data_IF_857801632482
#
_entry.id   IF_857801632482
#
_cell.length_a   1.000
_cell.length_b   1.000
_cell.length_c   1.000
_cell.angle_alpha   90.00
_cell.angle_beta   90.00
_cell.angle_gamma   90.00
#
_symmetry.space_group_name_H-M   'P 1'
#
loop_
_entity.id
_entity.type
_entity.pdbx_description
1 polymer ?
#
# COMPACT_ATOMS: atom_id res chain seq x y z
N UNK A 1 -19.27 4.41 -60.41
CA UNK A 1 -20.66 4.33 -59.39
C UNK A 1 -19.76 3.65 -58.02
N UNK A 2 -18.99 3.34 -57.18
CA UNK A 2 -18.34 2.55 -56.88
C UNK A 2 -18.93 3.06 -54.77
N UNK A 3 -19.95 3.75 -54.34
CA UNK A 3 -19.99 3.95 -53.00
C UNK A 3 -20.05 2.99 -52.27
N UNK A 4 -20.77 2.06 -52.66
CA UNK A 4 -21.06 0.23 -51.69
C UNK A 4 -19.63 -0.38 -51.43
N UNK A 5 -18.96 0.08 -52.52
CA UNK A 5 -17.09 -0.51 -51.70
C UNK A 5 -16.33 0.12 -51.04
N UNK A 6 -16.66 1.70 -51.08
CA UNK A 6 -16.20 2.28 -50.15
C UNK A 6 -16.56 2.54 -48.44
N UNK A 7 -18.03 1.97 -48.08
CA UNK A 7 -19.26 1.86 -47.10
C UNK A 7 -18.77 0.21 -46.11
N UNK A 8 -18.23 -0.32 -47.46
CA UNK A 8 -17.53 -1.66 -46.69
C UNK A 8 -16.31 -1.59 -46.16
N UNK A 9 -15.56 -1.00 -46.97
CA UNK A 9 -14.32 -0.17 -46.66
C UNK A 9 -13.71 0.06 -45.20
N UNK A 10 -15.07 1.41 -45.02
CA UNK A 10 -14.87 1.93 -43.84
C UNK A 10 -15.58 0.71 -42.23
N UNK A 11 -16.54 -0.06 -43.13
CA UNK A 11 -17.05 -0.40 -41.74
C UNK A 11 -15.69 -1.65 -41.34
N UNK A 12 -15.12 -1.79 -42.50
CA UNK A 12 -13.43 -2.87 -42.01
C UNK A 12 -13.17 -2.42 -41.39
N UNK A 13 -12.64 -0.70 -41.84
CA UNK A 13 -11.70 0.11 -41.19
C UNK A 13 -11.81 0.50 -39.42
N UNK A 14 -12.97 0.71 -39.49
CA UNK A 14 -13.78 1.12 -38.21
C UNK A 14 -13.76 -0.14 -37.15
N UNK A 15 -14.08 -1.59 -37.55
CA UNK A 15 -14.22 -2.59 -37.09
C UNK A 15 -12.79 -2.83 -36.13
N UNK A 16 -11.59 -2.46 -37.28
CA UNK A 16 -9.99 -2.73 -37.00
C UNK A 16 -9.97 -1.74 -35.89
N UNK A 17 -10.22 -0.29 -36.17
CA UNK A 17 -9.94 0.70 -35.06
C UNK A 17 -10.34 0.51 -33.47
N UNK A 18 -11.61 0.03 -33.67
CA UNK A 18 -12.74 -0.07 -32.54
C UNK A 18 -12.14 -1.85 -31.77
N UNK A 19 -11.73 -2.70 -32.15
CA UNK A 19 -10.99 -3.53 -31.85
C UNK A 19 -9.65 -3.77 -30.64
N UNK A 20 -8.81 -2.64 -31.72
CA UNK A 20 -7.61 -1.84 -30.87
C UNK A 20 -7.77 -1.76 -29.95
N UNK A 21 -9.07 -0.22 -30.07
CA UNK A 21 -9.31 0.31 -28.99
C UNK A 21 -9.79 0.32 -27.62
N UNK A 22 -10.61 -1.28 -28.11
CA UNK A 22 -10.80 -1.87 -27.50
C UNK A 22 -9.94 -2.98 -25.74
N UNK A 23 -9.17 -3.23 -26.98
CA UNK A 23 -7.53 -4.30 -26.81
C UNK A 23 -7.09 -2.74 -25.68
N UNK A 24 -6.53 -1.58 -25.88
CA UNK A 24 -5.79 -0.41 -25.50
C UNK A 24 -7.01 -0.24 -24.04
N UNK A 25 -8.08 0.06 -24.05
CA UNK A 25 -9.02 0.42 -23.04
C UNK A 25 -8.94 -0.87 -22.17
N UNK A 26 -9.36 -2.04 -22.17
CA UNK A 26 -8.99 -3.14 -21.59
C UNK A 26 -7.57 -2.97 -20.74
N UNK A 27 -6.64 -2.80 -21.35
CA UNK A 27 -5.10 -3.08 -20.87
C UNK A 27 -5.09 -1.84 -19.50
N UNK A 28 -5.90 -0.51 -20.27
CA UNK A 28 -5.77 0.92 -18.81
C UNK A 28 -6.40 0.10 -17.99
N UNK A 29 -7.80 -0.25 -17.61
CA UNK A 29 -8.66 -0.77 -16.81
C UNK A 29 -8.01 -1.71 -15.89
N UNK A 30 -7.47 -2.82 -16.61
CA UNK A 30 -6.86 -3.90 -15.71
C UNK A 30 -5.42 -3.10 -14.99
N UNK A 31 -4.40 -2.83 -15.74
CA UNK A 31 -3.77 -1.46 -15.10
C UNK A 31 -4.51 -0.73 -13.95
N UNK A 32 -5.43 0.03 -14.20
CA UNK A 32 -6.25 0.78 -12.70
C UNK A 32 -6.59 0.18 -12.07
N UNK A 33 -7.82 -0.97 -12.27
CA UNK A 33 -7.78 -1.85 -11.28
C UNK A 33 -6.76 -2.37 -10.43
N UNK A 34 -5.98 -2.79 -11.05
CA UNK A 34 -4.07 -3.40 -9.99
C UNK A 34 -3.74 -2.47 -9.34
N UNK A 35 -3.56 -1.52 -9.80
CA UNK A 35 -3.02 -0.02 -9.31
C UNK A 35 -3.72 0.35 -7.66
N UNK A 36 -4.98 0.31 -7.81
CA UNK A 36 -5.97 0.49 -7.02
C UNK A 36 -6.52 -0.36 -6.16
N UNK A 37 -6.41 -1.60 -6.06
CA UNK A 37 -7.03 -2.95 -5.67
C UNK A 37 -5.72 -3.76 -5.02
N UNK A 38 -4.25 -3.62 -6.22
CA UNK A 38 -3.64 -4.71 -5.51
C UNK A 38 -2.25 -3.72 -4.62
N UNK A 39 -1.91 -3.21 -5.57
CA UNK A 39 -0.61 -2.66 -5.25
C UNK A 39 -0.49 -1.03 -5.40
N UNK A 40 0.48 -0.24 -4.54
CA UNK A 40 0.60 1.17 -5.09
C UNK A 40 2.18 1.33 -5.18
N UNK A 41 2.55 2.22 -5.82
CA UNK A 41 4.40 2.61 -5.75
C UNK A 41 3.67 3.60 -5.14
N UNK A 42 4.96 3.50 -4.20
CA UNK A 42 5.41 4.79 -2.81
C UNK A 42 6.56 5.23 -2.96
N UNK A 43 6.86 6.55 -3.47
CA UNK A 43 8.34 7.10 -2.82
C UNK A 43 8.55 6.94 -1.17
N UNK A 44 9.83 6.67 -0.78
CA UNK A 44 9.69 6.76 0.78
C UNK A 44 10.97 7.34 0.70
N UNK A 45 11.54 8.75 1.50
CA UNK A 45 12.50 9.33 1.82
C UNK A 45 12.53 9.07 4.19
N UNK A 46 13.91 9.29 4.36
CA UNK A 46 13.99 9.51 5.54
C UNK A 46 15.02 8.91 6.05
N UNK A 47 15.34 8.90 7.41
CA UNK A 47 16.21 7.93 8.27
C UNK A 47 15.77 7.20 8.84
N UNK A 48 14.25 6.80 9.24
CA UNK A 48 13.72 6.15 9.67
C UNK A 48 13.75 4.17 9.80
N UNK A 49 14.04 4.01 8.52
CA UNK A 49 14.21 2.76 8.15
C UNK A 49 15.86 2.26 7.70
N UNK A 50 16.92 3.36 8.19
CA UNK A 50 17.95 2.90 8.10
C UNK A 50 18.24 1.30 8.63
N UNK A 51 19.21 0.47 8.53
CA UNK A 51 19.54 0.50 7.07
C UNK A 51 19.07 -0.14 5.75
N UNK A 52 17.96 -0.33 5.89
CA UNK A 52 16.71 -1.03 5.25
C UNK A 52 16.32 -0.17 3.82
N UNK A 53 16.29 0.81 3.88
CA UNK A 53 15.65 1.69 3.09
C UNK A 53 16.99 3.26 3.22
N UNK A 54 17.13 3.68 2.14
CA UNK A 54 17.95 5.05 1.36
C UNK A 54 17.69 5.79 1.76
N UNK A 55 18.69 6.85 2.43
CA UNK A 55 17.82 8.25 2.36
C UNK A 55 17.33 8.96 1.30
N UNK A 56 17.51 8.98 0.34
CA UNK A 56 17.70 9.27 -1.35
C UNK A 56 16.54 9.43 -1.44
N UNK A 57 15.82 8.22 -1.04
CA UNK A 57 14.51 8.07 -1.84
C UNK A 57 14.45 6.52 -2.54
N UNK A 58 13.36 5.24 -2.03
CA UNK A 58 13.35 4.54 -2.42
C UNK A 58 12.18 4.66 -2.79
N UNK A 59 11.73 3.40 -3.67
CA UNK A 59 10.29 3.42 -4.85
C UNK A 59 10.44 1.72 -3.80
N UNK A 60 9.06 1.65 -3.23
CA UNK A 60 8.51 0.85 -3.05
C UNK A 60 6.68 0.66 -3.55
N UNK A 61 6.95 -0.98 -3.83
CA UNK A 61 5.47 -1.30 -4.08
C UNK A 61 4.60 -1.66 -3.03
N UNK A 62 3.87 -0.93 -2.30
CA UNK A 62 2.70 -0.93 -1.25
C UNK A 62 1.76 -1.94 -2.04
N UNK A 63 1.70 -3.46 -1.35
CA UNK A 63 0.70 -4.07 -1.31
C UNK A 63 -0.05 -3.85 -0.42
N UNK A 64 -1.82 -4.31 -0.65
CA UNK A 64 -3.23 -4.26 -0.36
C UNK A 64 -3.40 -5.36 0.01
N UNK A 65 -3.09 -6.20 -0.71
CA UNK A 65 -3.89 -7.89 -0.47
C UNK A 65 -3.43 -8.42 0.98
N UNK A 66 -2.69 -8.32 1.51
CA UNK A 66 -1.85 -9.04 2.81
C UNK A 66 -3.09 -8.33 4.04
N UNK A 67 -2.53 -7.37 3.77
CA UNK A 67 -3.42 -6.15 4.80
C UNK A 67 -5.02 -7.14 5.10
N UNK A 68 -5.84 -7.00 3.75
CA UNK A 68 -7.46 -7.57 3.89
C UNK A 68 -7.11 -8.73 4.76
N UNK A 69 -6.05 -9.37 3.62
CA UNK A 69 -6.37 -10.74 4.39
C UNK A 69 -5.69 -11.39 5.57
N UNK A 70 -5.21 -10.06 6.30
CA UNK A 70 -4.89 -10.37 7.78
C UNK A 70 -3.53 -11.01 7.87
N UNK A 71 -2.97 -11.22 7.19
CA UNK A 71 -1.11 -12.08 7.11
C UNK A 71 -0.08 -10.94 7.51
N UNK A 72 -0.53 -9.47 7.37
CA UNK A 72 0.70 -9.05 8.47
C UNK A 72 0.63 -9.48 9.49
N UNK A 73 2.54 -9.39 9.89
CA UNK A 73 2.98 -9.66 11.15
C UNK A 73 4.01 -8.74 11.57
N UNK A 74 4.74 -9.34 12.58
CA UNK A 74 5.51 -9.04 13.57
C UNK A 74 6.99 -8.90 12.34
N UNK A 75 7.50 -8.09 12.01
CA UNK A 75 8.87 -7.48 11.21
C UNK A 75 8.42 -7.10 9.77
N UNK A 76 7.19 -7.11 9.54
CA UNK A 76 6.63 -6.64 8.37
C UNK A 76 6.47 -5.15 8.33
N UNK A 77 7.06 -4.73 7.15
CA UNK A 77 7.14 -3.24 6.58
C UNK A 77 5.57 -2.46 6.28
N UNK A 78 5.01 -1.53 7.16
CA UNK A 78 3.98 -1.25 6.53
C UNK A 78 3.76 0.02 6.31
N UNK A 79 3.01 1.04 5.09
CA UNK A 79 2.54 1.65 5.18
C UNK A 79 1.79 2.48 5.67
N UNK A 80 1.81 3.11 6.94
CA UNK A 80 0.94 3.99 7.17
C UNK A 80 0.57 5.14 7.56
N UNK A 81 -0.47 5.67 7.48
CA UNK A 81 -1.07 6.95 7.69
C UNK A 81 -0.31 7.68 8.73
N UNK A 82 -0.02 9.36 8.72
CA UNK A 82 0.54 9.63 10.15
C UNK A 82 -0.82 10.35 10.64
N UNK A 83 -0.78 9.93 11.72
CA UNK A 83 -1.52 10.81 12.98
C UNK A 83 -1.92 12.11 12.79
N UNK A 84 -0.74 12.63 12.66
CA UNK A 84 -0.54 14.24 12.93
C UNK A 84 -1.06 15.12 11.67
N UNK A 85 -0.34 14.44 10.27
CA UNK A 85 -0.88 15.07 9.19
C UNK A 85 -1.22 13.85 8.10
N UNK A 86 -2.40 13.63 8.24
CA UNK A 86 -3.31 12.74 7.45
C UNK A 86 -3.02 13.03 6.03
N UNK A 87 -1.88 13.83 5.46
CA UNK A 87 -1.57 13.68 4.01
C UNK A 87 -0.49 13.06 3.54
N UNK A 88 0.64 12.84 5.01
CA UNK A 88 1.52 12.34 5.04
C UNK A 88 1.67 11.05 5.61
N UNK A 89 1.91 9.63 4.73
CA UNK A 89 2.63 8.41 5.17
C UNK A 89 3.80 8.31 5.45
N UNK A 90 3.83 7.50 6.44
CA UNK A 90 4.97 6.61 7.00
C UNK A 90 5.05 5.11 6.91
N UNK A 91 6.31 4.69 6.60
CA UNK A 91 7.29 4.01 6.65
C UNK A 91 7.42 2.95 7.52
N UNK A 92 7.07 2.21 7.98
CA UNK A 92 7.49 1.71 9.73
C UNK A 92 7.72 0.32 9.87
N UNK A 93 8.29 -0.82 9.87
CA UNK A 93 8.26 -2.07 11.03
C UNK A 93 7.50 -2.22 11.70
N UNK A 94 6.74 -3.75 11.53
CA UNK A 94 5.35 -3.63 12.90
C UNK A 94 6.78 -4.33 13.83
N UNK A 95 6.52 -4.34 14.88
CA UNK A 95 7.24 -4.88 16.48
C UNK A 95 6.48 -5.93 16.63
N UNK A 96 5.14 -5.63 17.17
CA UNK A 96 4.31 -6.49 17.62
C UNK A 96 2.88 -6.28 17.19
N UNK A 97 1.99 -7.50 17.73
CA UNK A 97 0.40 -7.46 17.23
C UNK A 97 -0.30 -7.33 18.37
N UNK A 98 -1.63 -6.97 18.39
CA UNK A 98 -2.55 -6.81 19.34
C UNK A 98 -2.66 -8.48 20.49
N UNK A 99 -2.25 -8.13 21.48
CA UNK A 99 -2.24 -9.66 21.96
C UNK A 99 -0.63 -9.12 22.63
N UNK A 100 0.63 -9.36 21.81
CA UNK A 100 1.87 -9.50 22.15
C UNK A 100 2.34 -8.63 23.61
N UNK A 101 3.78 -9.13 23.96
CA UNK A 101 3.93 -8.36 25.52
C UNK A 101 4.67 -8.24 24.53
N UNK A 102 5.60 -6.59 24.72
CA UNK A 102 6.51 -5.92 23.90
C UNK A 102 7.31 -5.39 24.90
N UNK A 103 8.55 -5.79 25.70
CA UNK A 103 9.57 -5.48 26.56
C UNK A 103 10.70 -4.43 26.17
N UNK A 104 10.96 -3.43 26.71
CA UNK A 104 11.63 -2.27 26.39
C UNK A 104 12.43 -1.82 27.02
N UNK A 105 14.17 -1.14 26.70
CA UNK A 105 14.76 -1.11 27.78
C UNK A 105 14.31 0.65 27.88
N UNK A 106 13.81 1.22 29.07
CA UNK A 106 13.48 2.51 29.29
C UNK A 106 14.90 3.81 28.99
N UNK A 107 15.85 3.18 29.69
CA UNK A 107 17.04 4.14 29.82
C UNK A 107 18.31 3.03 28.97
N UNK A 108 18.46 3.58 28.33
CA UNK A 108 20.47 3.07 27.84
C UNK A 108 21.73 3.00 28.47
N UNK A 109 21.63 3.70 29.86
CA UNK A 109 22.39 4.02 30.72
C UNK A 109 22.13 3.03 31.83
N UNK A 110 20.95 2.54 31.93
CA UNK A 110 20.69 1.60 33.09
C UNK A 110 19.59 0.55 32.55
N UNK A 111 20.49 -0.78 32.13
CA UNK A 111 19.56 -1.93 31.84
C UNK A 111 18.66 -2.31 32.72
N UNK A 112 18.53 -2.03 33.61
CA UNK A 112 17.50 -3.00 34.51
C UNK A 112 16.48 -2.19 34.57
N UNK A 113 16.29 -1.03 33.68
CA UNK A 113 15.11 -0.28 33.56
C UNK A 113 14.37 -0.93 32.80
N UNK A 114 13.78 -2.29 32.50
CA UNK A 114 12.95 -2.78 31.59
C UNK A 114 11.31 -2.72 31.82
N UNK A 115 10.73 -1.85 30.50
CA UNK A 115 8.87 -2.09 31.04
C UNK A 115 8.97 -2.72 29.15
N UNK A 116 7.48 -3.71 30.14
CA UNK A 116 6.64 -4.66 29.59
C UNK A 116 5.60 -4.20 29.16
N UNK A 117 5.04 -3.70 27.93
CA UNK A 117 3.75 -3.28 27.81
C UNK A 117 3.06 -4.52 26.80
N UNK A 118 1.71 -4.48 27.46
CA UNK A 118 1.08 -5.37 26.02
C UNK A 118 0.04 -4.03 24.87
N UNK A 119 0.12 -4.94 24.02
CA UNK A 119 -0.33 -4.45 22.69
C UNK A 119 -1.94 -4.71 22.82
N UNK A 120 -2.88 -3.30 22.93
CA UNK A 120 -3.85 -4.04 23.33
C UNK A 120 -4.80 -3.57 21.65
N UNK A 121 -5.77 -4.25 21.21
CA UNK A 121 -6.47 -4.09 19.93
C UNK A 121 -7.04 -2.75 20.20
N UNK A 122 -6.93 -1.76 18.85
CA UNK A 122 -7.88 -0.27 19.18
C UNK A 122 -9.08 -0.65 19.66
N UNK A 123 -9.85 -1.59 18.81
CA UNK A 123 -11.41 -1.77 19.26
C UNK A 123 -11.97 -1.84 20.79
N UNK A 124 -10.61 -1.69 21.24
CA UNK A 124 -11.08 -1.66 23.70
C UNK A 124 -11.37 -0.24 23.95
N UNK A 125 -10.62 0.68 22.57
CA UNK A 125 -10.13 1.88 23.11
C UNK A 125 -12.26 2.88 23.08
N UNK A 126 -12.91 2.13 22.02
CA UNK A 126 -14.61 2.63 22.27
C UNK A 126 -15.22 3.09 23.47
N UNK A 127 -14.77 2.42 24.41
CA UNK A 127 -15.81 1.94 25.89
C UNK A 127 -15.33 2.28 26.66
N UNK A 128 -14.36 3.54 26.75
CA UNK A 128 -13.87 4.39 28.08
C UNK A 128 -14.76 6.10 28.04
N UNK A 129 -16.04 6.18 27.18
CA UNK A 129 -16.60 7.33 27.76
C UNK A 129 -17.65 6.74 29.07
N UNK A 130 -17.21 7.58 30.12
CA UNK A 130 -17.74 8.32 31.19
C UNK A 130 -17.01 8.95 31.66
#
# INVERSE_FOLDING_TARGET
MNLFGNAVRWRSIAKEALDRTAIVAKFLCLLHVANTYICTPTLVYGPSMLPTLNLTGDVLLAERVSHRLGKVGPGDVVLVRSPVDPRKSLTKRVVAMAGDKVTFVVDPRNSDRVRTIVVWPLDGFGSLNH
#
